data_IF_856511547120
#
_entry.id   IF_856511547120
#
_cell.length_a   1.000
_cell.length_b   1.000
_cell.length_c   1.000
_cell.angle_alpha   90.00
_cell.angle_beta   90.00
_cell.angle_gamma   90.00
#
_symmetry.space_group_name_H-M   'P 1'
#
loop_
_entity.id
_entity.type
_entity.pdbx_description
1 polymer ?
#
# COMPACT_ATOMS: atom_id res chain seq x y z
N UNK A 1 -15.19 8.43 -9.74
CA UNK A 1 -14.03 8.09 -9.06
C UNK A 1 -14.12 6.46 -9.44
N UNK A 2 -12.63 6.07 -9.52
CA UNK A 2 -11.94 4.79 -10.15
C UNK A 2 -11.72 4.27 -8.94
N UNK A 3 -12.52 2.98 -8.65
CA UNK A 3 -11.73 2.18 -7.53
C UNK A 3 -10.77 1.23 -7.97
N UNK A 4 -9.62 0.95 -8.01
CA UNK A 4 -8.68 -0.16 -8.27
C UNK A 4 -8.18 -1.03 -7.64
N UNK A 5 -8.20 -2.43 -7.80
CA UNK A 5 -7.96 -3.40 -7.21
C UNK A 5 -7.21 -4.53 -8.06
N UNK A 6 -6.25 -4.65 -7.34
CA UNK A 6 -4.73 -5.12 -8.64
C UNK A 6 -5.29 -6.70 -7.51
N UNK A 7 -5.80 -7.68 -8.75
CA UNK A 7 -5.47 -9.15 -8.29
C UNK A 7 -4.47 -10.41 -8.75
N UNK A 8 -4.19 -10.65 -7.75
CA UNK A 8 -2.91 -11.94 -8.21
C UNK A 8 -3.12 -12.81 -7.93
N UNK A 9 -3.59 -14.36 -8.85
CA UNK A 9 -4.22 -15.73 -7.80
C UNK A 9 -5.18 -16.05 -6.90
N UNK A 10 -5.86 -14.74 -6.48
CA UNK A 10 -6.92 -15.25 -5.17
C UNK A 10 -7.84 -14.15 -5.68
N UNK A 11 -9.08 -14.60 -6.42
CA UNK A 11 -10.14 -14.28 -7.20
C UNK A 11 -11.27 -13.83 -6.00
N UNK A 12 -10.95 -15.09 -5.10
CA UNK A 12 -12.44 -14.65 -4.19
C UNK A 12 -11.93 -13.65 -3.06
N UNK A 13 -10.98 -13.16 -2.88
CA UNK A 13 -10.94 -11.80 -1.85
C UNK A 13 -11.03 -10.87 -2.96
N UNK A 14 -11.04 -10.90 -4.18
CA UNK A 14 -11.25 -9.63 -5.29
C UNK A 14 -12.77 -9.72 -5.34
N UNK A 15 -13.63 -10.98 -5.67
CA UNK A 15 -15.45 -10.80 -5.45
C UNK A 15 -15.76 -10.02 -4.10
N UNK A 16 -14.85 -10.96 -2.78
CA UNK A 16 -15.70 -10.25 -1.25
C UNK A 16 -15.25 -8.90 -1.73
N UNK A 17 -14.27 -8.33 -1.97
CA UNK A 17 -14.10 -6.93 -1.56
C UNK A 17 -15.34 -6.32 -2.72
N UNK A 18 -15.30 -6.86 -3.52
CA UNK A 18 -16.10 -6.03 -4.72
C UNK A 18 -17.67 -6.34 -4.15
N UNK A 19 -17.75 -7.13 -3.80
CA UNK A 19 -19.37 -7.26 -2.80
C UNK A 19 -19.73 -6.32 -1.76
N UNK A 20 -18.30 -6.06 -1.05
CA UNK A 20 -18.33 -5.22 0.20
C UNK A 20 -18.92 -3.45 -0.40
N UNK A 21 -17.57 -3.20 -1.61
CA UNK A 21 -18.02 -2.29 -2.47
C UNK A 21 -19.62 -1.62 -3.04
N UNK A 22 -20.33 -3.17 -3.69
CA UNK A 22 -21.46 -2.70 -4.25
C UNK A 22 -22.54 -2.32 -3.09
N UNK A 23 -22.02 -2.66 -1.81
CA UNK A 23 -23.36 -2.11 -1.36
C UNK A 23 -22.66 -0.74 -0.20
N UNK A 24 -21.77 -0.42 -0.67
CA UNK A 24 -21.86 1.14 -0.73
C UNK A 24 -22.47 2.00 -0.96
N UNK A 25 -22.89 3.45 -0.36
CA UNK A 25 -24.34 4.20 -0.44
C UNK A 25 -23.02 5.50 -1.51
N UNK A 26 -22.10 5.73 -1.79
CA UNK A 26 -21.37 6.22 -2.80
C UNK A 26 -21.85 5.57 -4.08
N UNK A 27 -22.65 6.61 -4.67
CA UNK A 27 -23.00 5.76 -6.28
C UNK A 27 -22.01 6.08 -7.45
N UNK A 28 -21.76 7.24 -7.45
CA UNK A 28 -20.79 7.69 -9.01
C UNK A 28 -19.05 7.13 -8.67
N UNK A 29 -19.28 5.66 -8.86
CA UNK A 29 -18.14 5.08 -8.89
C UNK A 29 -17.66 3.69 -9.47
N UNK A 30 -16.64 3.81 -10.14
CA UNK A 30 -16.57 2.34 -11.28
C UNK A 30 -15.19 1.10 -10.38
N UNK A 31 -15.57 0.55 -10.66
CA UNK A 31 -14.39 -0.68 -10.14
C UNK A 31 -13.85 -1.05 -11.17
N UNK A 32 -12.63 -1.28 -11.32
CA UNK A 32 -11.20 -1.61 -12.30
C UNK A 32 -10.83 -2.60 -11.57
N UNK A 33 -10.65 -4.47 -11.84
CA UNK A 33 -10.01 -5.01 -11.30
C UNK A 33 -8.86 -4.93 -12.31
N UNK A 34 -7.44 -4.81 -12.26
CA UNK A 34 -5.97 -5.62 -12.80
C UNK A 34 -5.70 -6.55 -12.76
N UNK A 35 -6.14 -7.44 -13.06
CA UNK A 35 -6.00 -8.87 -13.39
C UNK A 35 -3.98 -9.33 -13.65
N UNK A 36 -3.19 -9.01 -12.72
CA UNK A 36 -1.56 -8.86 -12.62
C UNK A 36 -1.15 -9.84 -13.04
N UNK A 37 -1.60 -10.45 -13.95
CA UNK A 37 -0.61 -11.80 -14.32
C UNK A 37 -0.71 -13.04 -14.06
N UNK A 38 -2.04 -13.15 -13.53
CA UNK A 38 -2.51 -14.10 -12.71
C UNK A 38 -2.21 -15.77 -13.37
N UNK A 39 -2.33 -15.90 -14.81
CA UNK A 39 -2.13 -17.38 -15.33
C UNK A 39 -2.83 -18.34 -14.99
N UNK A 40 -3.91 -18.29 -14.45
CA UNK A 40 -4.95 -19.08 -14.22
C UNK A 40 -6.67 -18.90 -13.93
N UNK A 41 -7.66 -19.34 -13.54
CA UNK A 41 -8.85 -19.19 -13.82
C UNK A 41 -9.44 -17.74 -13.17
N UNK A 42 -8.49 -16.71 -12.36
CA UNK A 42 -9.00 -15.94 -11.46
C UNK A 42 -10.06 -15.04 -12.49
N UNK A 43 -9.88 -15.10 -13.60
CA UNK A 43 -10.45 -13.71 -14.51
C UNK A 43 -11.64 -13.81 -14.55
N UNK A 44 -11.91 -15.74 -14.83
CA UNK A 44 -12.93 -16.19 -15.34
C UNK A 44 -14.39 -16.25 -14.28
N UNK A 45 -13.23 -16.78 -13.32
CA UNK A 45 -14.04 -16.94 -11.75
C UNK A 45 -14.80 -15.43 -11.46
N UNK A 46 -13.75 -14.29 -11.58
CA UNK A 46 -14.44 -13.10 -11.22
C UNK A 46 -15.69 -12.32 -11.86
N UNK A 47 -15.47 -12.81 -13.42
CA UNK A 47 -16.23 -12.51 -14.52
C UNK A 47 -17.64 -13.22 -14.47
N UNK A 48 -17.65 -14.21 -13.65
CA UNK A 48 -18.86 -14.94 -13.42
C UNK A 48 -19.36 -14.81 -11.97
N UNK A 49 -19.04 -14.59 -11.00
CA UNK A 49 -19.37 -13.77 -10.04
C UNK A 49 -19.77 -11.98 -10.03
N UNK A 50 -19.39 -11.56 -11.06
CA UNK A 50 -19.59 -9.75 -10.90
C UNK A 50 -19.77 -9.86 -11.94
N UNK A 51 -21.31 -9.65 -12.63
CA UNK A 51 -21.96 -8.85 -14.13
C UNK A 51 -21.24 -7.85 -14.00
N UNK A 52 -20.62 -7.19 -15.73
CA UNK A 52 -20.49 -5.88 -15.95
C UNK A 52 -19.10 -5.43 -15.34
N UNK A 53 -18.01 -6.63 -14.80
CA UNK A 53 -16.75 -5.70 -14.06
C UNK A 53 -15.78 -5.66 -15.31
N UNK A 54 -15.35 -4.41 -15.00
CA UNK A 54 -14.15 -4.25 -16.04
C UNK A 54 -13.11 -4.76 -15.39
N UNK A 55 -12.23 -5.31 -16.28
CA UNK A 55 -10.71 -6.17 -15.81
C UNK A 55 -9.58 -5.76 -17.33
N UNK A 56 -9.21 -5.40 -16.48
CA UNK A 56 -7.49 -5.49 -17.53
C UNK A 56 -6.35 -6.20 -17.14
N UNK A 57 -6.18 -7.09 -17.98
CA UNK A 57 -5.18 -8.07 -17.40
C UNK A 57 -3.40 -7.54 -18.21
N UNK A 58 -2.84 -7.88 -17.03
CA UNK A 58 -1.26 -7.48 -17.40
C UNK A 58 -0.61 -8.52 -18.09
N UNK A 59 0.56 -7.85 -19.04
CA UNK A 59 1.12 -9.16 -19.98
C UNK A 59 2.10 -9.99 -18.64
N UNK A 60 2.44 -9.20 -18.02
CA UNK A 60 3.32 -9.70 -16.20
C UNK A 60 2.90 -9.49 -14.97
N UNK A 61 3.51 -9.87 -13.99
CA UNK A 61 3.24 -9.41 -12.57
C UNK A 61 4.35 -8.11 -12.57
N UNK A 62 3.36 -7.27 -12.70
CA UNK A 62 4.28 -5.55 -12.13
C UNK A 62 4.63 -5.11 -10.64
N UNK A 63 3.96 -6.44 -10.08
CA UNK A 63 3.70 -6.22 -8.42
C UNK A 63 2.62 -4.85 -7.73
N UNK A 64 2.63 -4.73 -6.69
CA UNK A 64 1.76 -3.94 -6.53
C UNK A 64 1.70 -2.67 -7.16
N UNK A 65 2.97 -1.89 -7.40
CA UNK A 65 3.09 -0.45 -7.83
C UNK A 65 2.69 -0.56 -9.71
N UNK A 66 3.17 -1.67 -10.01
CA UNK A 66 2.65 -1.56 -11.75
C UNK A 66 1.34 -1.95 -12.19
N UNK A 67 0.73 -2.97 -11.03
CA UNK A 67 -0.66 -3.45 -11.34
C UNK A 67 -1.37 -1.97 -11.17
N UNK A 68 -1.12 -1.16 -9.84
CA UNK A 68 -2.05 -0.30 -9.40
C UNK A 68 -1.53 0.72 -10.72
N UNK A 69 -0.89 1.22 -11.43
CA UNK A 69 -0.66 2.26 -12.42
C UNK A 69 -0.94 1.85 -13.61
N UNK A 70 -1.38 0.27 -13.91
CA UNK A 70 -2.28 0.31 -15.11
C UNK A 70 -3.52 0.63 -14.98
N UNK A 71 -4.39 0.80 -13.71
CA UNK A 71 -5.33 1.27 -13.30
C UNK A 71 -5.36 2.41 -13.19
N UNK A 72 -4.74 3.32 -12.61
CA UNK A 72 -4.75 4.75 -12.35
C UNK A 72 -4.43 5.44 -13.87
N UNK A 73 -3.80 4.66 -14.89
CA UNK A 73 -3.59 5.65 -16.44
C UNK A 73 -5.10 5.36 -16.92
N UNK A 74 -5.57 3.77 -16.92
CA UNK A 74 -7.33 4.06 -17.44
C UNK A 74 -7.96 5.19 -16.88
N UNK A 75 -8.00 5.63 -15.43
CA UNK A 75 -8.96 5.89 -14.84
C UNK A 75 -8.70 7.63 -14.97
N UNK A 76 -7.46 8.03 -15.31
CA UNK A 76 -6.61 9.13 -15.22
C UNK A 76 -7.12 9.63 -17.12
N UNK A 77 -7.05 8.82 -18.05
CA UNK A 77 -7.99 8.62 -19.59
C UNK A 77 -9.24 8.76 -19.83
N UNK A 78 -10.16 8.28 -18.66
CA UNK A 78 -11.53 8.42 -18.42
C UNK A 78 -11.65 10.25 -17.64
N UNK A 79 -10.75 10.55 -17.15
CA UNK A 79 -10.67 11.77 -16.49
C UNK A 79 -11.29 11.60 -15.03
N UNK A 80 -10.97 10.33 -14.58
CA UNK A 80 -11.29 10.63 -13.35
C UNK A 80 -10.90 11.67 -12.03
N UNK A 81 -11.97 12.09 -11.11
CA UNK A 81 -11.85 12.82 -10.19
C UNK A 81 -10.92 12.60 -9.28
N UNK A 82 -11.01 11.31 -8.55
CA UNK A 82 -10.70 10.66 -7.40
C UNK A 82 -9.93 8.79 -8.02
N UNK A 83 -9.09 8.83 -7.64
CA UNK A 83 -8.85 7.46 -7.94
C UNK A 83 -8.31 6.67 -6.59
N UNK A 84 -9.29 6.04 -6.41
CA UNK A 84 -8.90 5.07 -4.50
C UNK A 84 -8.28 3.43 -5.27
N UNK A 85 -7.12 3.83 -4.68
CA UNK A 85 -6.49 2.18 -4.62
C UNK A 85 -6.64 1.58 -3.21
N UNK A 86 -7.27 0.33 -3.79
CA UNK A 86 -7.97 -0.60 -2.45
C UNK A 86 -7.16 -2.26 -2.44
N UNK A 87 -6.28 -2.61 -1.55
CA UNK A 87 -6.23 -3.88 -1.69
C UNK A 87 -7.00 -4.72 -1.56
N UNK A 88 -6.92 -5.95 -2.40
CA UNK A 88 -8.53 -6.92 -2.82
C UNK A 88 -9.02 -7.98 -1.91
N UNK A 89 -7.64 -7.70 -0.70
CA UNK A 89 -8.21 -8.50 0.41
C UNK A 89 -9.28 -7.60 1.81
N UNK A 90 -9.64 -6.79 0.96
CA UNK A 90 -10.43 -5.52 2.09
C UNK A 90 -12.06 -6.18 2.35
N UNK A 91 -12.70 -5.53 3.01
CA UNK A 91 -14.41 -5.43 3.15
C UNK A 91 -14.46 -3.82 3.79
N UNK A 92 -15.44 -3.31 3.42
CA UNK A 92 -15.47 -1.83 3.91
C UNK A 92 -16.88 -1.85 4.19
N UNK A 93 -17.10 -0.77 4.87
CA UNK A 93 -18.41 -0.59 5.77
C UNK A 93 -19.05 0.54 4.55
N UNK A 94 -20.40 0.43 4.74
CA UNK A 94 -21.12 1.32 3.61
C UNK A 94 -21.17 2.92 3.22
N UNK A 95 -20.68 3.37 4.67
CA UNK A 95 -20.63 4.86 4.12
C UNK A 95 -18.98 5.08 3.80
N UNK A 96 -18.06 4.06 3.65
CA UNK A 96 -16.66 4.46 3.89
C UNK A 96 -15.80 5.51 2.62
N UNK A 97 -16.44 5.29 1.48
CA UNK A 97 -16.59 6.55 0.85
C UNK A 97 -16.65 7.51 0.55
N UNK A 98 -17.98 8.23 1.03
CA UNK A 98 -18.32 9.75 1.74
C UNK A 98 -17.96 10.29 2.53
N UNK A 99 -17.43 9.15 3.79
CA UNK A 99 -16.52 10.19 4.86
C UNK A 99 -14.97 10.26 3.86
N UNK A 100 -14.33 9.44 3.03
CA UNK A 100 -12.80 9.71 2.26
C UNK A 100 -13.33 10.72 1.46
N UNK A 101 -14.28 11.07 0.35
CA UNK A 101 -14.03 12.17 -0.48
C UNK A 101 -14.30 13.55 0.37
N UNK A 102 -15.21 14.09 1.70
CA UNK A 102 -15.61 14.78 2.38
C UNK A 102 -14.78 15.35 3.03
N UNK A 103 -13.54 14.91 2.84
CA UNK A 103 -11.82 14.94 3.75
C UNK A 103 -11.66 16.27 2.80
N UNK A 104 -11.67 16.00 1.58
CA UNK A 104 -11.16 16.81 0.72
C UNK A 104 -11.88 18.48 0.92
N UNK A 105 -13.04 18.01 1.01
CA UNK A 105 -13.68 19.37 1.49
C UNK A 105 -13.43 20.29 2.61
N UNK A 106 -13.12 19.45 3.44
CA UNK A 106 -12.60 19.94 4.58
C UNK A 106 -11.43 20.27 4.74
N UNK A 107 -10.21 19.71 4.14
CA UNK A 107 -8.81 19.97 4.60
C UNK A 107 -8.27 20.65 2.85
N UNK A 108 -7.67 21.82 2.71
CA UNK A 108 -7.23 22.56 1.77
C UNK A 108 -6.05 21.81 1.26
N UNK A 109 -5.59 21.81 0.34
CA UNK A 109 -3.99 20.87 -0.46
C UNK A 109 -4.51 19.63 0.33
N UNK A 110 -5.49 18.72 0.74
CA UNK A 110 -5.39 17.18 0.96
C UNK A 110 -4.77 16.49 -0.53
N UNK A 111 -4.43 15.84 -0.67
CA UNK A 111 -4.05 15.17 -1.69
C UNK A 111 -3.98 13.78 -1.90
N UNK A 112 -3.55 13.33 -0.80
CA UNK A 112 -4.05 11.55 -0.12
C UNK A 112 -5.10 11.36 0.77
N UNK A 113 -6.26 10.38 1.23
CA UNK A 113 -6.94 10.24 2.32
C UNK A 113 -6.63 8.97 2.65
N UNK A 114 -6.72 8.57 3.83
CA UNK A 114 -6.59 7.29 4.18
C UNK A 114 -7.71 6.99 5.40
N UNK A 115 -7.52 5.69 5.30
CA UNK A 115 -9.15 5.16 6.33
C UNK A 115 -8.43 4.73 7.46
N UNK A 116 -9.14 4.62 8.57
CA UNK A 116 -9.57 3.29 9.86
C UNK A 116 -9.39 2.32 9.36
N UNK A 117 -8.05 1.13 9.44
CA UNK A 117 -7.38 -0.15 8.55
C UNK A 117 -7.96 -1.03 9.96
N UNK A 118 -8.81 -1.96 10.20
CA UNK A 118 -8.88 -2.98 11.44
C UNK A 118 -8.86 -4.28 10.79
N UNK A 119 -8.64 -5.14 11.58
CA UNK A 119 -7.87 -6.42 11.50
C UNK A 119 -9.62 -7.62 11.20
N UNK A 120 -9.65 -7.80 10.15
CA UNK A 120 -10.69 -8.87 9.78
C UNK A 120 -11.01 -9.45 10.51
N UNK A 121 -10.19 -10.84 10.80
CA UNK A 121 -10.13 -11.74 11.89
C UNK A 121 -10.30 -11.19 13.49
N UNK A 122 -10.31 -10.21 13.65
CA UNK A 122 -10.11 -9.17 14.87
C UNK A 122 -10.45 -8.01 15.02
N UNK A 123 -12.08 -8.00 14.60
CA UNK A 123 -12.61 -6.89 14.67
C UNK A 123 -12.89 -5.37 15.80
N UNK A 124 -12.41 -5.87 16.77
CA UNK A 124 -11.94 -5.25 18.01
C UNK A 124 -10.46 -4.53 17.72
N UNK A 125 -9.67 -5.12 17.00
CA UNK A 125 -8.12 -4.56 16.74
C UNK A 125 -7.70 -3.95 15.43
N UNK A 126 -7.23 -2.54 16.14
CA UNK A 126 -6.99 -1.73 14.72
C UNK A 126 -5.09 -2.15 14.11
N UNK A 127 -5.52 -2.78 12.74
CA UNK A 127 -4.34 -2.72 12.18
C UNK A 127 -3.80 -1.35 11.25
N UNK A 128 -4.81 -0.13 11.32
CA UNK A 128 -3.67 0.89 10.49
C UNK A 128 -5.02 2.17 11.52
N UNK A 129 -4.28 3.17 11.79
CA UNK A 129 -5.00 4.57 11.76
C UNK A 129 -4.20 5.63 11.88
N UNK A 130 -3.53 5.78 10.53
CA UNK A 130 -2.66 6.57 10.48
C UNK A 130 -1.38 6.58 10.62
N UNK A 131 -0.27 7.51 9.82
CA UNK A 131 0.75 6.58 10.21
C UNK A 131 2.18 7.90 9.99
N UNK A 132 3.09 7.59 10.14
CA UNK A 132 4.47 8.62 9.68
C UNK A 132 5.45 7.92 8.71
N UNK A 133 6.26 8.43 8.90
CA UNK A 133 7.58 7.86 7.92
C UNK A 133 8.88 8.17 9.13
N UNK A 134 9.10 7.39 9.71
CA UNK A 134 10.51 7.26 10.59
C UNK A 134 11.50 7.41 9.83
N UNK A 135 12.29 8.77 9.40
CA UNK A 135 13.36 8.92 8.97
C UNK A 135 14.70 8.51 9.48
N UNK A 136 14.89 8.30 10.94
CA UNK A 136 16.28 7.92 11.60
C UNK A 136 16.05 6.48 11.22
N UNK A 137 14.92 5.74 10.95
CA UNK A 137 14.67 4.22 10.57
C UNK A 137 14.94 4.01 9.29
N UNK A 138 14.19 5.04 8.47
CA UNK A 138 13.27 4.61 7.20
C UNK A 138 13.13 3.73 7.26
N UNK A 139 11.09 3.95 7.91
CA UNK A 139 10.05 2.74 7.70
C UNK A 139 9.17 3.47 7.77
N UNK A 140 7.78 3.29 7.68
CA UNK A 140 6.79 3.57 7.98
C UNK A 140 6.36 2.81 9.45
N UNK A 141 5.95 3.61 10.10
CA UNK A 141 4.69 3.36 11.50
C UNK A 141 3.69 3.41 11.28
N UNK A 142 2.83 2.28 11.55
CA UNK A 142 1.34 2.56 12.17
C UNK A 142 1.20 2.99 13.33
N UNK A 143 0.15 4.08 13.05
CA UNK A 143 -0.39 4.21 14.62
C UNK A 143 -1.56 3.45 15.40
N UNK A 144 -2.01 2.99 16.36
CA UNK A 144 -2.56 1.88 17.03
C UNK A 144 -2.81 0.08 16.67
N UNK A 145 -1.03 0.19 15.63
CA UNK A 145 -1.37 -0.97 15.21
C UNK A 145 -1.16 -2.73 16.42
N UNK A 146 -2.27 -3.23 16.26
CA UNK A 146 -2.45 -4.62 17.54
C UNK A 146 -3.28 -4.03 18.82
N UNK A 147 -3.67 -2.86 18.54
CA UNK A 147 -4.24 -2.26 20.00
C UNK A 147 -5.46 -2.47 19.54
N UNK A 148 -6.39 -2.71 20.63
CA UNK A 148 -7.89 -2.00 20.78
C UNK A 148 -7.97 -1.24 20.58
N UNK A 149 -9.08 -1.24 20.07
CA UNK A 149 -10.07 0.29 19.70
C UNK A 149 -11.36 0.48 20.52
N UNK A 150 -10.96 1.66 21.12
CA UNK A 150 -11.73 2.20 22.57
C UNK A 150 -11.75 3.33 21.70
N UNK A 151 -11.80 3.91 20.50
CA UNK A 151 -11.59 5.73 20.18
C UNK A 151 -10.73 6.58 19.96
N UNK A 152 -9.34 6.08 20.80
CA UNK A 152 -8.59 6.62 21.21
C UNK A 152 -8.09 7.42 19.35
N UNK A 153 -8.33 7.00 18.44
CA UNK A 153 -7.75 7.86 16.95
C UNK A 153 -8.87 7.78 16.27
N UNK A 154 -10.04 8.27 16.82
CA UNK A 154 -11.27 8.89 16.55
C UNK A 154 -11.38 10.40 15.88
N UNK A 155 -10.17 10.81 15.38
CA UNK A 155 -10.08 12.18 15.38
C UNK A 155 -9.18 11.98 13.91
N UNK A 156 -9.71 12.96 12.61
CA UNK A 156 -9.32 12.90 11.60
C UNK A 156 -7.94 14.35 12.02
N UNK A 157 -6.49 13.55 11.34
CA UNK A 157 -5.72 14.31 11.21
C UNK A 157 -4.36 14.04 10.18
N UNK A 158 -3.87 15.33 10.46
CA UNK A 158 -2.52 14.83 8.94
C UNK A 158 -1.62 14.13 9.69
N UNK A 159 -1.27 13.08 8.71
CA UNK A 159 -0.63 11.95 8.47
C UNK A 159 1.06 12.88 7.64
N UNK A 160 1.77 11.85 8.02
CA UNK A 160 3.33 11.52 7.00
C UNK A 160 3.34 10.15 6.20
N UNK A 161 2.55 9.58 6.22
CA UNK A 161 2.49 8.03 5.84
C UNK A 161 0.98 7.19 5.95
N UNK A 162 0.29 7.02 4.70
CA UNK A 162 -0.75 6.08 4.34
C UNK A 162 -0.25 5.18 3.63
N UNK A 163 -0.76 3.95 4.25
CA UNK A 163 -0.70 2.61 3.81
C UNK A 163 -1.66 2.41 1.89
N UNK A 164 -0.60 1.90 1.48
CA UNK A 164 -1.19 1.40 0.35
C UNK A 164 -2.83 0.11 0.11
N UNK A 165 -2.70 0.59 1.09
CA UNK A 165 -3.97 -0.82 1.66
C UNK A 165 -4.96 -0.15 1.25
N UNK A 166 -5.18 0.97 1.90
CA UNK A 166 -6.31 2.48 1.14
C UNK A 166 -6.04 3.77 1.20
N UNK A 167 -5.49 4.14 -0.49
CA UNK A 167 -5.74 5.28 -0.77
C UNK A 167 -6.36 5.99 -1.67
N UNK A 168 -7.29 7.17 -1.35
CA UNK A 168 -8.18 7.96 -2.19
C UNK A 168 -7.19 9.30 -2.53
N UNK A 169 -7.09 9.37 -3.57
CA UNK A 169 -6.56 10.49 -4.42
C UNK A 169 -6.86 11.34 -5.36
N UNK A 170 -6.62 12.11 -5.28
CA UNK A 170 -7.15 13.86 -5.99
C UNK A 170 -5.97 13.32 -7.54
N UNK A 171 -7.27 13.26 -8.33
CA UNK A 171 -6.52 13.20 -10.28
C UNK A 171 -5.09 14.31 -10.11
N UNK A 172 -5.34 15.67 -9.55
CA UNK A 172 -4.25 16.57 -9.56
C UNK A 172 -2.76 16.42 -9.26
N UNK A 173 -2.94 15.37 -7.96
CA UNK A 173 -1.81 14.71 -7.33
C UNK A 173 -0.89 13.85 -8.75
N UNK A 174 -1.43 13.17 -8.94
CA UNK A 174 -1.29 12.65 -10.19
C UNK A 174 -0.16 13.42 -11.65
N UNK A 175 -0.68 14.43 -12.14
CA UNK A 175 -0.63 15.65 -12.52
C UNK A 175 0.64 15.84 -12.28
N UNK A 176 0.57 16.40 -10.46
CA UNK A 176 1.67 17.40 -10.57
C UNK A 176 3.13 16.42 -9.76
N UNK A 177 2.39 14.74 -9.36
CA UNK A 177 3.33 14.50 -8.24
C UNK A 177 4.25 12.90 -9.83
N UNK A 178 3.06 12.93 -10.63
CA UNK A 178 3.10 11.55 -11.59
C UNK A 178 2.28 9.83 -10.34
N UNK A 179 2.87 9.26 -11.46
CA UNK A 179 2.43 7.84 -10.97
C UNK A 179 3.13 6.95 -9.85
N UNK A 180 2.61 6.41 -9.33
CA UNK A 180 3.30 5.65 -7.96
C UNK A 180 4.22 4.99 -8.27
N UNK A 181 6.12 5.16 -7.75
CA UNK A 181 7.05 4.20 -8.48
C UNK A 181 7.04 2.54 -8.44
N UNK A 182 7.32 2.69 -9.60
CA UNK A 182 7.08 1.46 -9.95
C UNK A 182 8.26 0.62 -10.01
N UNK A 183 9.85 1.21 -9.56
CA UNK A 183 10.89 0.36 -9.34
C UNK A 183 11.06 -0.39 -7.83
N UNK A 184 9.68 -0.26 -6.92
CA UNK A 184 9.74 -1.35 -5.64
C UNK A 184 9.07 -2.28 -5.93
N UNK A 185 8.25 -2.62 -6.96
CA UNK A 185 7.48 -3.74 -6.91
C UNK A 185 6.57 -4.31 -6.08
N UNK A 186 6.70 -4.28 -4.59
CA UNK A 186 6.62 -4.23 -3.63
C UNK A 186 6.90 -3.90 -2.31
N UNK A 187 6.24 -3.18 -1.16
CA UNK A 187 6.95 -2.53 -0.21
C UNK A 187 7.51 -1.56 -0.54
N UNK A 188 7.14 -0.20 0.55
CA UNK A 188 8.08 1.27 0.29
C UNK A 188 7.68 1.81 -0.78
N UNK A 189 6.87 1.36 -2.08
CA UNK A 189 6.69 2.57 -2.71
C UNK A 189 5.31 3.28 -2.77
N UNK A 190 4.55 2.56 -1.52
CA UNK A 190 3.68 3.95 -0.51
C UNK A 190 4.26 4.90 0.11
N UNK A 191 5.34 4.85 1.10
CA UNK A 191 5.96 5.71 2.02
C UNK A 191 7.06 6.45 0.56
N UNK A 192 7.27 5.75 -0.41
CA UNK A 192 7.97 7.41 -1.49
C UNK A 192 6.59 8.15 -1.96
N UNK A 193 5.67 7.53 -2.42
CA UNK A 193 4.57 8.17 -2.69
C UNK A 193 4.14 9.53 -1.97
N UNK A 194 4.06 8.99 -0.93
CA UNK A 194 3.45 9.65 0.67
C UNK A 194 4.48 10.73 0.47
N UNK A 195 5.81 10.40 0.73
CA UNK A 195 7.01 11.54 0.38
C UNK A 195 6.80 12.44 -0.56
N UNK A 196 6.55 12.36 -2.09
CA UNK A 196 6.95 12.89 -2.87
C UNK A 196 5.90 13.82 -3.23
N UNK A 197 4.41 13.11 -2.36
CA UNK A 197 3.16 14.10 -2.49
C UNK A 197 2.97 15.14 -1.47
N UNK A 198 3.91 14.87 -0.29
CA UNK A 198 4.19 15.66 0.65
C UNK A 198 5.06 17.06 0.60
N UNK A 199 6.24 16.65 -0.51
CA UNK A 199 7.45 17.20 -1.09
C UNK A 199 6.60 18.42 -2.10
N UNK A 200 5.74 17.54 -2.72
CA UNK A 200 5.07 18.55 -4.02
C UNK A 200 4.40 19.62 -3.15
N UNK A 201 4.11 20.06 -1.48
CA UNK A 201 2.72 21.05 -1.34
C UNK A 201 1.35 20.34 -0.77
N UNK A 202 1.28 19.55 -1.12
CA UNK A 202 -0.22 18.55 -0.46
C UNK A 202 0.18 17.88 1.08
N UNK A 203 -1.15 17.64 1.42
CA UNK A 203 -1.49 17.02 2.71
C UNK A 203 -2.06 15.65 2.80
N UNK A 204 -1.43 14.68 3.51
CA UNK A 204 -1.94 13.63 3.49
C UNK A 204 -3.36 13.44 4.70
N UNK A 205 -4.30 12.72 5.01
CA UNK A 205 -5.63 12.72 5.62
C UNK A 205 -5.68 11.67 6.22
N UNK A 206 -5.39 11.60 7.53
CA UNK A 206 -6.17 9.95 8.14
C UNK A 206 -7.28 10.47 8.36
N UNK A 207 -8.49 9.88 7.97
CA UNK A 207 -10.42 9.78 8.13
C UNK A 207 -10.91 8.49 9.24
N UNK A 208 -11.03 8.31 10.22
CA UNK A 208 -11.49 7.50 10.94
C UNK A 208 -12.62 7.27 11.14
N UNK A 209 -13.16 8.52 10.50
CA UNK A 209 -14.76 7.74 10.02
C UNK A 209 -14.83 7.01 8.93
N UNK A 210 -14.29 6.91 7.52
CA UNK A 210 -14.00 6.05 6.89
C UNK A 210 -13.45 5.03 7.54
N UNK A 211 -14.02 3.41 7.94
CA UNK A 211 -13.70 2.23 8.09
C UNK A 211 -13.43 1.21 6.88
N UNK A 212 -12.76 0.66 7.05
CA UNK A 212 -12.72 -1.25 6.12
C UNK A 212 -12.08 -2.13 7.32
N UNK A 213 -12.05 -2.96 6.41
CA UNK A 213 -11.42 -4.40 7.12
C UNK A 213 -10.29 -5.14 6.66
N UNK A 214 -9.07 -5.27 6.84
CA UNK A 214 -8.12 -6.29 6.36
C UNK A 214 -7.61 -7.26 6.59
N UNK A 215 -7.64 -8.16 5.83
CA UNK A 215 -7.46 -9.87 5.67
C UNK A 215 -5.96 -10.13 5.52
N UNK A 216 -5.27 -9.46 6.44
CA UNK A 216 -3.92 -9.19 6.15
C UNK A 216 -3.38 -10.86 5.99
N UNK A 217 -2.29 -10.36 5.41
CA UNK A 217 -0.86 -11.77 4.95
C UNK A 217 -1.74 -12.25 4.16
N UNK A 218 -2.88 -12.38 2.89
CA UNK A 218 -3.43 -13.29 1.96
C UNK A 218 -2.48 -13.41 1.12
N UNK A 219 -1.68 -12.48 0.80
CA UNK A 219 -1.11 -12.79 -1.02
C UNK A 219 0.49 -12.59 -0.45
N UNK A 220 1.35 -12.66 0.64
CA UNK A 220 2.70 -12.38 0.72
C UNK A 220 3.35 -13.54 1.92
N UNK A 221 2.21 -14.38 1.89
CA UNK A 221 2.62 -15.35 3.05
C UNK A 221 3.08 -14.74 4.43
N UNK A 222 2.95 -13.57 5.02
CA UNK A 222 3.34 -13.35 6.10
C UNK A 222 4.06 -12.08 6.46
N UNK A 223 4.31 -11.12 7.21
CA UNK A 223 5.51 -10.39 7.80
C UNK A 223 7.13 -10.93 7.38
N UNK A 224 7.17 -12.29 8.15
CA UNK A 224 8.56 -12.58 7.63
C UNK A 224 8.89 -13.56 6.50
N UNK A 225 7.62 -14.05 6.20
CA UNK A 225 8.36 -14.39 4.21
C UNK A 225 9.00 -14.47 3.77
N UNK A 226 9.97 -15.16 3.45
CA UNK A 226 11.00 -15.06 1.89
C UNK A 226 11.16 -14.26 1.31
N UNK A 227 9.79 -14.20 0.76
CA UNK A 227 9.30 -13.00 -0.75
C UNK A 227 9.21 -11.58 0.64
N UNK A 228 8.62 -11.74 1.57
CA UNK A 228 8.53 -10.16 2.48
C UNK A 228 9.81 -9.87 2.68
N UNK A 229 10.61 -10.75 3.33
CA UNK A 229 12.33 -10.71 3.68
C UNK A 229 12.73 -9.66 2.16
N UNK A 230 12.93 -10.34 1.21
CA UNK A 230 13.65 -10.33 0.22
C UNK A 230 13.08 -8.61 -0.48
N UNK A 231 12.38 -8.29 -0.68
CA UNK A 231 11.77 -7.16 -1.33
C UNK A 231 12.00 -6.13 -0.51
N UNK A 232 11.68 -6.18 1.33
CA UNK A 232 11.82 -5.08 2.37
C UNK A 232 13.14 -5.22 2.35
N UNK A 233 14.31 -6.02 2.63
CA UNK A 233 15.36 -5.67 2.45
C UNK A 233 16.30 -4.48 1.05
N UNK A 234 15.52 -5.53 0.20
CA UNK A 234 16.16 -4.55 -1.12
C UNK A 234 15.93 -2.88 -1.37
N UNK A 235 14.19 -2.91 -0.61
CA UNK A 235 13.52 -1.46 -0.67
C UNK A 235 13.68 -0.72 0.09
N UNK A 236 13.88 -0.89 1.26
CA UNK A 236 14.63 -0.07 2.46
C UNK A 236 15.55 0.68 1.92
N UNK A 237 17.10 -0.22 1.66
CA UNK A 237 18.29 1.01 0.87
C UNK A 237 17.48 1.30 -0.38
N UNK A 238 16.87 1.04 -1.13
CA UNK A 238 16.35 2.15 -2.41
C UNK A 238 15.80 3.46 -1.63
N UNK A 239 14.72 3.04 -0.79
CA UNK A 239 14.25 4.29 -0.07
C UNK A 239 15.25 5.44 0.72
N UNK A 240 16.19 4.56 1.12
CA UNK A 240 17.18 5.32 2.25
C UNK A 240 17.99 6.10 1.49
N UNK A 241 18.15 5.52 0.34
CA UNK A 241 19.55 6.47 -0.66
C UNK A 241 18.83 7.68 -1.01
N UNK A 242 17.17 7.17 -1.96
CA UNK A 242 16.69 8.74 -2.70
C UNK A 242 16.34 9.46 -1.44
N UNK A 243 16.13 9.50 -0.24
CA UNK A 243 15.73 10.11 0.89
C UNK A 243 16.56 10.45 1.91
N UNK A 244 17.92 10.22 1.94
CA UNK A 244 19.31 10.39 2.47
C UNK A 244 19.23 11.90 3.25
N UNK A 245 18.44 12.76 2.71
CA UNK A 245 18.76 13.76 3.56
C UNK A 245 17.80 14.12 4.23
N UNK A 246 16.73 13.37 4.09
CA UNK A 246 15.57 13.77 5.33
C UNK A 246 16.16 12.85 6.88
N UNK A 247 17.12 12.10 6.60
CA UNK A 247 17.71 11.51 8.08
C UNK A 247 18.15 12.98 8.79
N UNK A 248 17.57 12.33 10.26
CA UNK A 248 18.65 13.90 11.41
C UNK A 248 19.71 13.39 11.33
N UNK A 249 20.01 11.90 11.30
CA UNK A 249 21.57 11.17 11.16
C UNK A 249 21.35 9.95 10.21
N UNK A 250 21.59 10.71 9.22
CA UNK A 250 22.57 9.39 8.27
C UNK A 250 23.33 8.19 8.75
N UNK A 251 24.29 8.46 9.59
CA UNK A 251 25.45 7.33 9.77
C UNK A 251 24.59 6.86 10.53
N UNK A 252 24.24 7.24 11.82
CA UNK A 252 23.32 6.43 12.93
C UNK A 252 22.16 5.40 12.06
N UNK A 253 21.38 6.27 10.93
CA UNK A 253 20.80 5.37 10.39
C UNK A 253 21.39 4.08 9.30
N UNK A 254 22.22 4.48 8.77
CA UNK A 254 22.86 3.34 7.91
C UNK A 254 23.54 1.88 9.29
N UNK A 255 23.93 2.65 10.45
CA UNK A 255 24.34 1.51 11.02
C UNK A 255 23.55 0.36 11.68
N UNK A 256 22.34 1.37 12.32
CA UNK A 256 20.92 0.78 12.47
C UNK A 256 20.60 -0.40 12.03
N UNK A 257 20.77 -0.09 10.49
CA UNK A 257 19.93 -0.92 9.34
C UNK A 257 21.02 -2.27 9.33
N UNK A 258 22.48 -1.75 9.05
CA UNK A 258 22.98 -2.88 8.78
C UNK A 258 23.17 -3.74 9.78
N UNK A 259 22.99 -3.61 11.15
CA UNK A 259 23.17 -4.09 12.60
C UNK A 259 21.22 -4.83 13.00
N UNK A 260 20.53 -4.12 12.32
CA UNK A 260 19.08 -4.82 11.94
C UNK A 260 18.93 -5.83 11.22
N UNK A 261 19.86 -6.26 9.75
CA UNK A 261 20.05 -7.08 8.65
C UNK A 261 21.16 -8.26 9.44
N UNK A 262 22.12 -8.00 10.46
CA UNK A 262 22.86 -8.92 10.96
C UNK A 262 22.35 -9.08 11.90
N UNK A 263 21.35 -8.60 12.52
CA UNK A 263 20.04 -9.69 13.41
C UNK A 263 19.44 -10.70 13.55
N UNK A 264 18.66 -10.36 12.45
CA UNK A 264 17.80 -11.08 11.71
C UNK A 264 18.55 -12.55 11.47
N UNK A 265 19.67 -12.30 10.02
CA UNK A 265 20.34 -13.31 9.41
C UNK A 265 20.99 -14.34 10.22
N UNK A 266 21.40 -13.59 11.72
CA UNK A 266 22.00 -14.27 12.83
C UNK A 266 21.37 -15.27 13.52
N UNK A 267 19.60 -14.66 13.69
CA UNK A 267 18.75 -15.44 13.76
C UNK A 267 17.85 -16.64 13.19
N UNK A 268 18.19 -16.03 11.90
CA UNK A 268 17.33 -17.35 11.11
C UNK A 268 18.44 -18.31 10.52
N UNK A 269 19.81 -18.02 11.05
CA UNK A 269 20.69 -19.11 11.13
C UNK A 269 20.68 -20.32 12.27
N UNK A 270 20.43 -19.34 13.20
CA UNK A 270 20.36 -20.15 14.71
C UNK A 270 18.98 -21.12 14.48
N UNK A 271 17.77 -20.31 14.00
CA UNK A 271 16.91 -21.32 13.62
C UNK A 271 16.54 -22.54 12.53
N UNK A 272 17.77 -22.67 11.66
CA UNK A 272 18.67 -23.25 10.46
C UNK A 272 17.53 -22.93 9.14
N UNK A 273 16.97 -21.33 9.44
CA UNK A 273 16.38 -21.39 8.61
C UNK A 273 17.04 -20.85 6.98
N UNK A 274 17.47 -21.47 6.47
CA UNK A 274 18.34 -20.99 5.08
C UNK A 274 17.79 -20.02 4.16
N UNK A 275 16.41 -20.63 3.81
CA UNK A 275 15.48 -19.58 2.94
C UNK A 275 15.34 -18.18 3.40
N UNK A 276 14.69 -17.65 4.54
CA UNK A 276 15.11 -16.59 5.19
C UNK A 276 16.34 -16.11 5.43
N UNK A 277 17.37 -16.43 5.19
CA UNK A 277 18.90 -16.08 5.42
C UNK A 277 18.81 -15.35 3.75
N UNK A 278 19.11 -16.44 3.13
CA UNK A 278 18.70 -16.30 1.51
C UNK A 278 18.32 -14.79 0.71
N UNK A 279 16.75 -14.63 1.66
CA UNK A 279 16.05 -13.96 0.74
C UNK A 279 17.03 -12.59 1.48
N UNK A 280 16.99 -12.17 2.51
CA UNK A 280 18.24 -11.46 3.05
C UNK A 280 19.13 -10.94 2.21
N UNK A 281 20.25 -11.79 2.07
CA UNK A 281 21.29 -11.70 1.48
C UNK A 281 20.75 -11.51 0.01
N UNK A 282 19.76 -11.87 -0.75
CA UNK A 282 19.20 -11.30 -2.13
C UNK A 282 18.90 -10.47 -2.25
N UNK A 283 18.09 -9.54 -1.07
CA UNK A 283 17.85 -8.24 -0.85
C UNK A 283 19.14 -7.05 -1.07
N UNK A 284 19.96 -7.25 -0.23
CA UNK A 284 21.36 -6.65 0.14
C UNK A 284 22.53 -6.73 -1.50
N UNK A 285 22.45 -8.12 -2.45
CA UNK A 285 22.82 -8.23 -3.02
C UNK A 285 22.41 -7.36 -4.56
N UNK A 286 20.91 -7.43 -4.25
CA UNK A 286 20.28 -6.76 -5.71
C UNK A 286 20.39 -5.20 -5.21
N UNK A 287 20.60 -4.48 -4.22
CA UNK A 287 20.61 -3.25 -3.74
C UNK A 287 22.57 -2.90 -4.27
N UNK A 288 23.16 -3.49 -4.20
CA UNK A 288 24.42 -3.81 -5.24
C UNK A 288 24.36 -3.19 -6.50
N UNK A 289 23.61 -4.14 -7.39
CA UNK A 289 23.36 -3.83 -8.85
C UNK A 289 22.73 -2.82 -8.98
N UNK A 290 21.70 -2.26 -8.75
CA UNK A 290 20.78 -1.29 -8.56
C UNK A 290 21.11 0.09 -8.00
N UNK A 291 22.19 0.09 -7.04
CA UNK A 291 22.72 1.81 -6.94
C UNK A 291 23.31 2.30 -7.94
N UNK A 292 24.10 1.83 -9.00
CA UNK A 292 24.41 2.35 -10.39
C UNK A 292 23.77 3.30 -10.96
N UNK A 293 22.37 3.07 -10.55
CA UNK A 293 21.60 3.44 -11.04
C UNK A 293 21.08 4.86 -10.32
N UNK A 294 21.21 5.23 -9.34
CA UNK A 294 21.11 6.52 -8.42
C UNK A 294 22.46 6.80 -8.22
N UNK A 295 23.44 6.87 -8.72
CA UNK A 295 24.77 7.43 -8.62
C UNK A 295 24.90 8.16 -9.79
#
# INVERSE_FOLDING_TARGET
MYIILVNYKNPKYTIDCINSLNKTTYQNKKILVVDNSSHDDSVTQIKNAIKNIDIICADKNEGWSGGNNIGIKKALDDSAEYVLLLNNDTEVEPDFLEQMVSTFDKYENAGIVGSKIIYYDDPDRIWYAGGRVNWLKFTSEHFGIKEIDRGQFDSDRQVTFITGCNMLIKNDVFKNVGLIPDEYFMYFEDCDYCTKVIDSGYKLIYNPKAKIYHKVSASSGGEDSPFTLMWMTRNIQVFMNKYKNKSPNLIFSKVYRYLAFFKKIFMYKLQKDDERVKAILWGLSEWKVIKKKYN
#
